data_IF_562689584748
#
_entry.id   IF_562689584748
#
_cell.length_a   1.000
_cell.length_b   1.000
_cell.length_c   1.000
_cell.angle_alpha   90.00
_cell.angle_beta   90.00
_cell.angle_gamma   90.00
#
_symmetry.space_group_name_H-M   'P 1'
#
loop_
_entity.id
_entity.type
_entity.pdbx_description
1 polymer ?
#
# COMPACT_ATOMS: atom_id res chain seq x y z
N UNK A 1 -8.25 10.93 -28.97
CA UNK A 1 -8.02 9.74 -28.40
C UNK A 1 -6.45 9.77 -27.66
N UNK A 2 -6.43 10.41 -26.32
CA UNK A 2 -5.44 11.19 -26.05
C UNK A 2 -5.23 10.75 -24.58
N UNK A 3 -5.96 9.98 -24.09
CA UNK A 3 -5.96 10.29 -22.40
C UNK A 3 -5.63 8.45 -21.95
N UNK A 4 -4.68 7.88 -22.76
CA UNK A 4 -4.77 6.33 -21.50
C UNK A 4 -2.88 6.68 -21.72
N UNK A 5 -2.14 7.26 -22.16
CA UNK A 5 -0.73 7.50 -21.83
C UNK A 5 -0.50 8.64 -20.58
N UNK A 6 -1.27 9.23 -20.39
CA UNK A 6 -1.05 10.36 -19.21
C UNK A 6 -1.63 9.58 -17.82
N UNK A 7 -2.80 8.84 -17.73
CA UNK A 7 -3.52 7.65 -17.07
C UNK A 7 -2.30 6.58 -16.44
N UNK A 8 -1.77 5.97 -17.38
CA UNK A 8 -0.58 5.11 -17.11
C UNK A 8 0.38 5.62 -16.28
N UNK A 9 0.88 7.23 -16.23
CA UNK A 9 2.03 7.67 -15.67
C UNK A 9 1.98 8.02 -14.06
N UNK A 10 0.28 7.86 -13.90
CA UNK A 10 0.34 8.90 -12.50
C UNK A 10 -0.28 7.68 -11.79
N UNK A 11 -0.94 6.60 -12.64
CA UNK A 11 -1.05 5.16 -11.90
C UNK A 11 0.19 4.37 -11.37
N UNK A 12 1.28 5.09 -12.10
CA UNK A 12 2.32 4.52 -11.55
C UNK A 12 2.95 4.99 -10.32
N UNK A 13 2.39 6.02 -9.96
CA UNK A 13 2.80 6.76 -8.43
C UNK A 13 1.65 6.54 -7.62
N UNK A 14 0.97 5.50 -7.90
CA UNK A 14 -0.31 4.99 -6.63
C UNK A 14 0.56 3.41 -6.50
N UNK A 15 0.21 3.27 -5.26
CA UNK A 15 1.32 1.46 -4.64
C UNK A 15 0.19 0.96 -5.54
N UNK A 16 0.68 0.12 -6.78
CA UNK A 16 -0.33 -1.15 -7.32
C UNK A 16 -0.02 -2.42 -5.82
N UNK A 17 -1.36 -2.86 -5.51
CA UNK A 17 -1.15 -3.38 -4.21
C UNK A 17 -2.10 -4.97 -5.33
N UNK A 18 -2.00 -5.04 -6.70
CA UNK A 18 -2.53 -6.13 -6.94
C UNK A 18 -0.79 -7.13 -7.01
N UNK A 19 -1.57 -8.44 -6.84
CA UNK A 19 -0.80 -9.55 -6.28
C UNK A 19 -0.12 -10.00 -7.96
N UNK A 20 1.78 -10.57 -8.24
CA UNK A 20 2.42 -10.54 -8.83
C UNK A 20 1.88 -11.64 -9.39
N UNK A 21 2.09 -12.19 -11.04
CA UNK A 21 1.81 -13.11 -11.34
C UNK A 21 2.78 -13.79 -12.46
N UNK A 22 3.57 -13.00 -12.45
CA UNK A 22 4.96 -13.64 -13.01
C UNK A 22 6.21 -12.93 -12.45
N UNK A 23 7.22 -13.19 -12.91
CA UNK A 23 8.68 -12.93 -12.67
C UNK A 23 9.77 -13.45 -13.50
N UNK A 24 10.18 -12.69 -14.09
CA UNK A 24 11.41 -12.93 -14.91
C UNK A 24 12.56 -12.29 -14.86
N UNK A 25 13.48 -12.51 -15.60
CA UNK A 25 14.75 -12.21 -15.56
C UNK A 25 15.72 -11.52 -16.72
N UNK A 26 16.09 -9.98 -16.99
CA UNK A 26 16.57 -9.31 -18.43
C UNK A 26 17.72 -9.68 -18.48
N UNK A 27 18.83 -9.24 -19.36
CA UNK A 27 20.31 -8.42 -19.55
C UNK A 27 20.18 -7.03 -19.83
N UNK A 28 19.16 -6.75 -20.86
CA UNK A 28 18.73 -5.35 -21.13
C UNK A 28 17.08 -5.21 -20.96
N UNK A 29 17.53 -3.70 -19.95
CA UNK A 29 16.61 -3.13 -20.12
C UNK A 29 15.31 -2.60 -20.77
N UNK A 30 15.76 -2.59 -22.07
CA UNK A 30 15.20 -1.87 -23.24
C UNK A 30 14.16 -3.61 -23.77
N UNK A 31 14.72 -4.07 -23.35
CA UNK A 31 14.44 -5.79 -24.20
C UNK A 31 13.09 -6.32 -22.85
N UNK A 32 13.05 -5.40 -21.70
CA UNK A 32 12.23 -5.86 -21.24
C UNK A 32 11.01 -6.14 -21.65
N UNK A 33 10.35 -7.78 -21.55
CA UNK A 33 8.79 -8.25 -22.10
C UNK A 33 7.69 -7.37 -22.24
N UNK A 34 6.61 -7.24 -22.97
CA UNK A 34 5.58 -6.42 -23.19
C UNK A 34 4.79 -6.97 -21.46
N UNK A 35 4.45 -5.89 -20.86
CA UNK A 35 3.33 -6.39 -19.86
C UNK A 35 4.26 -6.91 -18.38
N UNK A 36 5.73 -6.48 -18.56
CA UNK A 36 6.51 -6.56 -17.28
C UNK A 36 7.26 -5.16 -17.17
N UNK A 37 7.38 -5.21 -15.39
CA UNK A 37 8.01 -3.74 -15.04
C UNK A 37 9.53 -4.20 -14.58
N UNK A 38 10.38 -3.53 -15.23
CA UNK A 38 11.95 -4.02 -14.85
C UNK A 38 12.42 -3.27 -13.34
N UNK A 39 12.62 -3.54 -12.40
CA UNK A 39 13.41 -2.97 -11.15
C UNK A 39 14.91 -2.93 -11.99
N UNK A 40 14.78 -1.49 -12.18
CA UNK A 40 15.95 -1.12 -13.12
C UNK A 40 16.87 -0.20 -11.55
N UNK A 41 15.98 0.62 -10.14
CA UNK A 41 16.90 1.41 -9.19
C UNK A 41 16.37 0.36 -8.26
N UNK A 42 17.49 0.79 -6.96
CA UNK A 42 17.32 -0.02 -5.90
C UNK A 42 16.48 0.63 -4.78
N UNK A 43 15.62 0.64 -3.90
CA UNK A 43 14.70 1.23 -3.42
C UNK A 43 15.11 2.66 -2.42
N UNK A 44 16.32 2.18 -1.80
CA UNK A 44 17.15 3.16 -1.24
C UNK A 44 17.63 4.39 -1.34
N UNK A 45 18.70 3.55 -1.98
CA UNK A 45 19.13 4.98 -2.46
C UNK A 45 19.46 5.19 -4.75
N UNK A 46 18.05 5.01 -5.08
CA UNK A 46 17.99 5.08 -6.62
C UNK A 46 19.24 5.08 -7.75
N UNK A 47 20.02 3.89 -6.91
CA UNK A 47 21.01 3.64 -7.62
C UNK A 47 20.56 2.30 -8.42
N UNK A 48 21.57 1.57 -9.15
CA UNK A 48 21.70 0.58 -10.70
C UNK A 48 21.13 -0.34 -9.61
N UNK A 49 19.65 -0.89 -9.91
CA UNK A 49 19.49 -2.20 -9.35
C UNK A 49 20.12 -3.49 -10.15
N UNK A 50 21.05 -3.63 -10.46
CA UNK A 50 21.63 -4.41 -11.15
C UNK A 50 22.47 -5.99 -10.09
N UNK A 51 21.77 -7.36 -10.70
CA UNK A 51 22.18 -8.72 -9.87
C UNK A 51 23.47 -9.26 -10.62
N UNK A 52 24.43 -9.07 -11.48
CA UNK A 52 25.46 -9.18 -11.99
C UNK A 52 26.41 -9.92 -11.06
N UNK A 53 27.07 -10.62 -11.14
CA UNK A 53 28.14 -11.13 -10.37
C UNK A 53 29.63 -10.24 -11.06
N UNK A 54 29.51 -9.54 -9.90
CA UNK A 54 31.13 -9.20 -10.53
C UNK A 54 32.63 -9.43 -10.07
N UNK A 55 32.60 -10.04 -11.31
CA UNK A 55 34.23 -10.77 -10.99
C UNK A 55 35.06 -10.05 -11.91
N UNK A 56 36.24 -9.67 -10.45
CA UNK A 56 37.78 -9.05 -11.23
C UNK A 56 38.21 -9.33 -12.55
N UNK A 57 38.01 -10.97 -12.84
CA UNK A 57 38.43 -11.57 -14.02
C UNK A 57 37.93 -11.74 -15.53
N UNK A 58 36.23 -11.49 -15.37
CA UNK A 58 35.83 -11.52 -16.32
C UNK A 58 33.96 -10.49 -16.34
N UNK A 59 34.32 -10.14 -17.31
CA UNK A 59 33.10 -9.36 -17.65
C UNK A 59 31.47 -10.11 -17.40
N UNK A 60 30.72 -9.78 -16.85
CA UNK A 60 29.40 -10.36 -16.76
C UNK A 60 27.95 -9.33 -16.61
N UNK A 61 27.26 -9.74 -18.00
CA UNK A 61 26.75 -9.20 -18.12
C UNK A 61 25.41 -8.53 -17.17
N UNK A 62 24.68 -7.29 -17.66
CA UNK A 62 24.09 -7.31 -16.34
C UNK A 62 23.16 -7.72 -16.06
N UNK A 63 21.89 -7.76 -14.95
CA UNK A 63 20.81 -8.87 -14.80
C UNK A 63 19.63 -8.21 -13.71
N UNK A 64 18.80 -7.56 -14.35
CA UNK A 64 17.39 -6.95 -14.13
C UNK A 64 16.46 -8.18 -13.91
N UNK A 65 15.76 -7.99 -12.42
CA UNK A 65 14.40 -8.10 -12.08
C UNK A 65 13.11 -7.61 -12.85
N UNK A 66 12.60 -8.47 -13.90
CA UNK A 66 11.46 -8.08 -14.27
C UNK A 66 10.09 -8.38 -13.71
N UNK A 67 8.85 -8.11 -13.49
CA UNK A 67 7.78 -8.13 -12.37
C UNK A 67 7.05 -8.12 -13.13
N UNK A 68 5.37 -8.82 -13.86
CA UNK A 68 4.20 -8.37 -14.22
C UNK A 68 3.19 -8.82 -13.15
N UNK A 69 1.78 -8.35 -13.04
CA UNK A 69 0.60 -8.34 -12.63
C UNK A 69 -0.34 -8.90 -13.59
N UNK A 70 -0.25 -9.00 -14.50
CA UNK A 70 -0.96 -9.16 -15.69
C UNK A 70 -1.19 -10.54 -16.75
N UNK A 71 0.41 -10.51 -16.83
CA UNK A 71 1.34 -11.31 -17.60
C UNK A 71 1.31 -12.62 -16.72
N UNK A 72 1.48 -14.43 -16.93
CA UNK A 72 1.36 -15.19 -16.45
C UNK A 72 0.49 -16.29 -16.28
N UNK A 73 0.50 -17.32 -15.72
CA UNK A 73 0.08 -18.25 -15.43
C UNK A 73 -1.54 -18.26 -15.01
N UNK A 74 -2.54 -18.53 -15.94
CA UNK A 74 -4.18 -18.02 -15.51
C UNK A 74 -4.03 -18.35 -14.16
N UNK A 75 -4.79 -17.50 -13.05
CA UNK A 75 -5.47 -17.45 -11.80
C UNK A 75 -3.92 -17.96 -10.70
N UNK A 76 -2.82 -18.20 -11.39
CA UNK A 76 -1.55 -18.50 -10.10
C UNK A 76 -1.00 -16.65 -10.12
N UNK A 77 -0.34 -17.01 -8.78
CA UNK A 77 0.51 -15.62 -8.10
C UNK A 77 1.23 -16.12 -7.45
N UNK A 78 1.91 -15.27 -7.10
CA UNK A 78 3.56 -15.36 -6.38
C UNK A 78 2.87 -15.45 -5.05
N UNK A 79 3.27 -16.85 -4.54
CA UNK A 79 2.83 -16.79 -2.69
C UNK A 79 4.27 -16.64 -2.29
N UNK A 80 5.48 -16.92 -2.47
CA UNK A 80 6.99 -16.84 -1.76
C UNK A 80 7.97 -16.77 -2.58
N UNK A 81 9.13 -15.93 -1.82
CA UNK A 81 10.02 -15.66 -2.86
C UNK A 81 11.15 -15.83 -1.46
N UNK A 82 12.54 -17.19 -1.81
CA UNK A 82 13.30 -16.67 -1.44
C UNK A 82 15.03 -16.69 -2.40
N UNK A 83 16.52 -16.54 -1.63
CA UNK A 83 17.29 -16.83 -2.67
C UNK A 83 17.96 -18.22 -2.23
N UNK A 84 17.76 -18.36 -3.05
CA UNK A 84 18.62 -20.12 -3.05
C UNK A 84 19.74 -20.23 -3.83
N UNK A 85 21.14 -20.54 -2.94
CA UNK A 85 22.64 -21.01 -3.78
C UNK A 85 22.28 -22.14 -5.07
N UNK A 86 23.14 -21.66 -5.86
CA UNK A 86 23.06 -22.82 -7.32
C UNK A 86 23.21 -23.52 -7.16
N UNK A 87 23.74 -24.05 -6.55
CA UNK A 87 23.93 -25.58 -6.14
C UNK A 87 22.84 -26.68 -4.80
N UNK A 88 22.25 -25.51 -4.80
CA UNK A 88 20.72 -25.83 -3.93
C UNK A 88 19.83 -26.40 -4.73
N UNK A 89 18.93 -27.36 -4.82
CA UNK A 89 17.52 -28.21 -5.32
C UNK A 89 16.17 -27.21 -4.70
N UNK A 90 15.33 -26.22 -5.42
CA UNK A 90 14.39 -25.52 -4.85
C UNK A 90 13.62 -27.09 -4.22
N UNK A 91 12.99 -26.35 -2.30
CA UNK A 91 11.87 -27.30 -2.46
C UNK A 91 10.84 -27.68 -3.30
N UNK A 92 9.91 -28.78 -2.80
CA UNK A 92 8.53 -29.12 -3.46
C UNK A 92 7.98 -28.03 -3.57
N UNK A 93 7.59 -27.66 -5.07
CA UNK A 93 6.34 -26.44 -5.34
C UNK A 93 7.12 -25.49 -5.86
N UNK A 94 8.44 -25.39 -5.70
CA UNK A 94 9.36 -23.78 -5.57
C UNK A 94 9.91 -23.77 -7.02
N UNK A 95 9.82 -22.93 -8.18
CA UNK A 95 10.50 -22.65 -9.52
C UNK A 95 11.34 -21.98 -9.62
N UNK A 96 12.58 -22.39 -10.27
CA UNK A 96 13.67 -21.22 -10.48
C UNK A 96 13.90 -20.61 -11.99
N UNK A 97 14.26 -19.77 -11.84
CA UNK A 97 14.42 -18.38 -13.30
C UNK A 97 15.83 -18.78 -13.82
N UNK A 98 16.05 -19.97 -14.26
CA UNK A 98 17.21 -20.39 -14.54
C UNK A 98 17.64 -19.59 -16.06
N UNK A 99 16.96 -19.23 -16.62
CA UNK A 99 17.67 -18.27 -18.05
C UNK A 99 16.92 -16.77 -17.91
N UNK A 100 17.59 -15.95 -18.94
CA UNK A 100 17.02 -14.29 -19.33
C UNK A 100 16.25 -14.56 -19.92
N UNK A 101 15.42 -14.30 -19.85
CA UNK A 101 13.60 -13.82 -21.14
C UNK A 101 13.97 -13.15 -22.31
N UNK A 102 15.49 -12.44 -22.29
CA UNK A 102 15.87 -11.41 -23.56
C UNK A 102 16.62 -12.14 -24.24
N UNK A 103 17.71 -12.69 -23.76
CA UNK A 103 18.95 -13.65 -24.25
C UNK A 103 19.50 -15.47 -24.16
N UNK A 104 18.11 -15.76 -23.52
CA UNK A 104 18.33 -16.82 -23.32
C UNK A 104 19.58 -17.29 -22.42
N UNK A 105 20.20 -16.66 -21.74
CA UNK A 105 21.85 -16.71 -21.08
C UNK A 105 21.43 -17.13 -19.58
N UNK A 106 22.43 -18.32 -18.84
CA UNK A 106 22.05 -18.15 -17.34
C UNK A 106 22.39 -17.02 -17.05
N UNK A 107 20.73 -16.73 -16.25
CA UNK A 107 19.88 -15.74 -14.73
C UNK A 107 21.42 -16.08 -14.23
N UNK A 108 21.59 -16.79 -13.13
CA UNK A 108 22.66 -16.76 -11.96
C UNK A 108 24.19 -17.70 -12.25
N UNK A 109 24.69 -17.07 -11.68
CA UNK A 109 25.95 -17.81 -11.12
C UNK A 109 26.00 -18.43 -9.82
N UNK A 110 26.25 -17.89 -8.64
CA UNK A 110 26.77 -18.42 -7.16
C UNK A 110 25.33 -18.68 -6.12
N UNK A 111 24.30 -17.55 -6.29
CA UNK A 111 22.93 -17.41 -5.56
C UNK A 111 21.93 -16.83 -6.36
N UNK A 112 20.46 -17.94 -6.88
CA UNK A 112 19.42 -17.50 -7.52
C UNK A 112 18.41 -17.18 -6.72
N UNK A 113 17.22 -16.59 -7.50
CA UNK A 113 15.89 -16.12 -7.40
C UNK A 113 15.32 -17.78 -7.15
N UNK A 114 14.35 -18.11 -6.15
CA UNK A 114 13.85 -19.12 -6.17
C UNK A 114 12.12 -18.39 -5.53
N UNK A 115 10.74 -19.18 -6.41
CA UNK A 115 9.51 -18.36 -6.16
C UNK A 115 8.96 -19.57 -6.25
N UNK A 116 7.79 -19.39 -5.26
CA UNK A 116 6.49 -20.38 -5.68
C UNK A 116 5.21 -20.02 -6.23
N UNK A 117 4.37 -20.42 -7.13
CA UNK A 117 3.42 -20.07 -7.82
C UNK A 117 2.30 -20.86 -7.18
N UNK A 118 1.19 -20.21 -6.51
CA UNK A 118 -0.40 -20.84 -6.21
C UNK A 118 -0.98 -20.78 -6.50
N UNK A 119 -2.64 -21.13 -7.19
CA UNK A 119 -3.65 -20.69 -7.29
C UNK A 119 -4.06 -19.66 -6.32
N UNK A 120 -4.49 -18.57 -6.83
CA UNK A 120 -5.20 -17.14 -6.28
C UNK A 120 -6.41 -18.20 -5.49
N UNK A 121 -7.77 -19.07 -5.63
CA UNK A 121 -8.34 -19.74 -5.00
C UNK A 121 -8.05 -19.82 -3.61
N UNK A 122 -6.89 -20.84 -3.60
CA UNK A 122 -6.03 -21.48 -2.16
C UNK A 122 -5.07 -20.38 -1.21
N UNK A 123 -5.01 -19.44 -1.71
CA UNK A 123 -4.35 -18.22 -0.48
C UNK A 123 -5.05 -17.15 -0.37
N UNK A 124 -4.80 -16.56 0.76
CA UNK A 124 -5.45 -15.27 1.29
C UNK A 124 -4.84 -13.94 0.61
N UNK A 125 -3.23 -13.96 1.05
CA UNK A 125 -1.94 -13.10 0.69
C UNK A 125 -0.94 -13.49 -0.83
N UNK A 126 -0.55 -12.76 -1.18
CA UNK A 126 0.58 -13.47 -2.34
C UNK A 126 1.48 -11.90 -2.11
N UNK A 127 2.49 -11.99 -2.43
CA UNK A 127 3.71 -11.12 -3.44
C UNK A 127 3.02 -9.88 -4.03
N UNK A 128 2.93 -8.66 -3.51
CA UNK A 128 2.56 -7.25 -4.29
C UNK A 128 3.61 -6.40 -4.98
N UNK A 129 4.43 -6.55 -4.03
CA UNK A 129 5.77 -6.18 -4.98
C UNK A 129 7.13 -6.77 -4.19
N UNK A 130 8.28 -6.16 -5.38
CA UNK A 130 9.59 -6.57 -5.21
C UNK A 130 10.64 -5.52 -5.29
N UNK A 131 11.25 -5.35 -4.09
CA UNK A 131 12.29 -4.12 -4.24
C UNK A 131 13.57 -4.72 -4.37
N UNK A 132 14.69 -4.10 -4.70
CA UNK A 132 15.98 -4.09 -4.56
C UNK A 132 16.72 -3.27 -3.36
N UNK A 133 17.67 -3.22 -2.90
CA UNK A 133 17.91 -2.61 -1.65
C UNK A 133 19.61 -2.75 -1.29
N UNK A 134 20.48 -1.79 -1.38
CA UNK A 134 21.88 -2.13 -1.36
C UNK A 134 22.13 -2.05 0.50
N UNK A 135 21.86 -1.99 0.94
CA UNK A 135 22.61 -1.84 2.29
C UNK A 135 21.13 -2.19 3.61
N UNK A 136 20.48 -3.41 3.68
CA UNK A 136 19.40 -3.74 4.85
C UNK A 136 20.64 -4.59 5.22
N UNK A 137 20.20 -3.53 6.93
CA UNK A 137 20.64 -3.92 7.96
C UNK A 137 18.94 -4.69 8.34
N UNK A 138 18.06 -4.36 8.13
CA UNK A 138 16.84 -5.14 7.76
C UNK A 138 15.68 -4.84 7.02
N UNK A 139 14.67 -5.61 6.48
CA UNK A 139 13.64 -4.96 5.31
C UNK A 139 13.48 -4.07 5.55
N UNK A 140 12.59 -3.01 4.72
CA UNK A 140 11.91 -1.87 4.91
C UNK A 140 10.65 -1.83 5.69
N UNK A 141 9.95 -1.13 6.17
CA UNK A 141 8.55 -1.44 7.01
C UNK A 141 7.81 -1.78 5.79
N UNK A 142 6.99 -2.72 6.51
CA UNK A 142 6.20 -3.53 5.09
C UNK A 142 7.00 -4.33 4.12
N UNK A 143 7.77 -5.17 4.33
CA UNK A 143 8.83 -5.75 3.22
C UNK A 143 9.06 -6.69 3.87
N UNK A 144 9.08 -7.90 4.06
CA UNK A 144 10.23 -9.17 3.87
C UNK A 144 11.33 -9.20 3.79
N UNK A 145 12.29 -10.24 3.76
CA UNK A 145 13.74 -10.37 3.52
C UNK A 145 13.78 -11.37 2.77
N UNK A 146 13.93 -11.15 1.54
CA UNK A 146 14.11 -12.73 0.41
C UNK A 146 15.65 -13.33 0.40
N UNK A 147 16.37 -12.25 0.79
CA UNK A 147 17.98 -13.02 0.77
C UNK A 147 18.93 -11.84 -0.08
N UNK A 148 20.02 -12.16 -0.50
CA UNK A 148 21.16 -10.94 -1.02
C UNK A 148 21.76 -11.64 -2.09
N UNK A 149 21.87 -11.37 -3.59
CA UNK A 149 22.11 -11.73 -4.32
C UNK A 149 23.22 -10.70 -5.21
N UNK A 150 25.15 -11.29 -5.23
CA UNK A 150 25.51 -10.59 -5.49
C UNK A 150 26.39 -8.80 -4.87
N UNK A 151 25.76 -8.51 -3.51
CA UNK A 151 25.97 -7.72 -2.35
C UNK A 151 24.78 -6.69 -2.93
N UNK A 152 23.63 -7.04 -3.61
CA UNK A 152 22.54 -6.71 -3.04
C UNK A 152 21.21 -7.36 -2.80
N UNK A 153 20.15 -6.82 -2.45
CA UNK A 153 19.48 -7.42 -1.68
C UNK A 153 18.01 -7.41 -1.82
N UNK A 154 17.46 -8.74 -2.29
CA UNK A 154 15.58 -8.62 -2.73
C UNK A 154 14.92 -8.58 -1.13
N UNK A 155 14.07 -7.74 -1.74
CA UNK A 155 12.72 -7.94 -0.41
C UNK A 155 11.46 -7.65 -1.47
N UNK A 156 10.46 -8.01 -0.42
CA UNK A 156 8.94 -8.37 -0.94
C UNK A 156 7.99 -7.74 -0.13
N UNK A 157 6.76 -7.53 -0.44
CA UNK A 157 5.51 -7.33 -0.04
C UNK A 157 4.79 -8.36 0.08
N UNK A 158 3.96 -8.32 1.28
CA UNK A 158 2.42 -9.37 0.88
C UNK A 158 1.80 -8.40 1.04
N UNK A 159 0.63 -8.84 0.03
CA UNK A 159 -0.76 -8.23 0.32
C UNK A 159 -1.91 -9.13 0.35
N UNK A 160 -3.05 -8.71 0.29
CA UNK A 160 -4.47 -9.26 0.08
C UNK A 160 -4.55 -9.69 -1.08
N UNK A 161 -5.23 -11.30 -1.56
CA UNK A 161 -5.46 -11.17 -2.95
C UNK A 161 -6.83 -10.87 -3.10
N UNK A 162 -7.57 -10.72 -2.47
CA UNK A 162 -8.78 -10.27 -2.66
C UNK A 162 -9.17 -8.90 -2.95
N UNK A 163 -8.57 -8.15 -2.44
CA UNK A 163 -8.16 -6.19 -2.48
C UNK A 163 -8.49 -5.80 -4.32
N UNK A 164 -8.00 -6.97 -5.28
CA UNK A 164 -7.45 -6.92 -6.06
C UNK A 164 -8.71 -7.12 -7.41
N UNK A 165 -10.21 -7.73 -6.76
CA UNK A 165 -11.27 -7.79 -7.04
C UNK A 165 -12.33 -6.54 -7.47
N UNK A 166 -11.64 -5.60 -6.49
CA UNK A 166 -12.43 -4.35 -6.57
C UNK A 166 -12.49 -3.44 -7.52
N UNK A 167 -11.15 -3.62 -8.41
CA UNK A 167 -10.99 -2.52 -9.33
C UNK A 167 -11.76 -2.09 -10.35
N UNK A 168 -12.63 -2.91 -10.46
CA UNK A 168 -13.22 -2.50 -12.44
C UNK A 168 -14.68 -2.88 -12.15
N UNK A 169 -15.75 -2.46 -10.70
CA UNK A 169 -17.01 -2.48 -10.48
C UNK A 169 -16.98 -1.33 -10.27
N UNK A 170 -17.96 -0.24 -10.64
CA UNK A 170 -18.21 1.04 -9.83
C UNK A 170 -19.41 0.67 -9.16
N UNK A 171 -19.60 1.11 -7.83
CA UNK A 171 -20.34 0.80 -6.37
C UNK A 171 -21.07 1.09 -7.36
N UNK A 172 -22.10 -0.14 -6.64
CA UNK A 172 -23.24 -0.88 -6.77
C UNK A 172 -24.36 0.66 -6.58
N UNK A 173 -24.91 1.31 -7.01
CA UNK A 173 -25.68 2.58 -6.73
C UNK A 173 -26.96 1.98 -5.42
N UNK A 174 -27.53 2.53 -4.52
CA UNK A 174 -28.35 1.80 -3.61
C UNK A 174 -29.93 2.11 -4.78
N UNK A 175 -30.78 1.29 -4.76
CA UNK A 175 -32.27 1.24 -5.50
C UNK A 175 -32.36 2.17 -5.22
N UNK A 176 -32.90 3.31 -6.45
CA UNK A 176 -33.47 4.32 -6.38
C UNK A 176 -34.91 3.78 -5.17
N UNK A 177 -35.69 4.40 -4.33
CA UNK A 177 -36.75 4.06 -4.04
C UNK A 177 -37.97 4.32 -5.10
N UNK A 178 -39.08 3.46 -5.09
CA UNK A 178 -40.11 3.43 -6.37
C UNK A 178 -40.60 4.79 -5.85
N UNK A 179 -40.58 5.77 -6.42
CA UNK A 179 -41.62 6.78 -6.38
C UNK A 179 -43.25 6.34 -6.67
N UNK A 180 -43.23 6.16 -5.48
CA UNK A 180 -45.17 5.95 -5.67
C UNK A 180 -46.13 6.81 -5.86
N UNK A 181 -46.36 7.47 -6.80
CA UNK A 181 -47.69 8.47 -7.34
C UNK A 181 -48.88 8.28 -5.80
N UNK A 182 -49.68 9.56 -6.07
CA UNK A 182 -50.23 9.63 -4.81
C UNK A 182 -52.19 8.42 -5.05
N UNK A 183 -51.54 8.10 -3.41
CA UNK A 183 -53.26 8.23 -3.51
C UNK A 183 -53.42 7.78 -1.83
N UNK A 184 -53.81 7.66 -1.01
CA UNK A 184 -54.11 8.09 0.55
C UNK A 184 -53.17 8.22 1.99
N UNK A 185 -53.30 9.45 2.37
CA UNK A 185 -52.90 9.46 3.39
C UNK A 185 -54.50 8.77 4.66
N UNK A 186 -53.81 8.17 6.06
CA UNK A 186 -54.09 8.95 7.39
C UNK A 186 -53.44 9.67 8.22
N UNK A 187 -53.79 10.93 8.46
CA UNK A 187 -53.09 11.90 8.93
C UNK A 187 -52.82 11.80 9.99
N UNK A 188 -51.87 12.37 11.00
CA UNK A 188 -51.29 12.60 11.62
C UNK A 188 -50.51 14.06 12.13
N UNK A 189 -50.82 15.03 11.53
CA UNK A 189 -50.35 16.07 11.23
C UNK A 189 -51.32 17.23 10.22
N UNK A 190 -51.30 18.85 11.60
CA UNK A 190 -52.63 19.28 10.86
C UNK A 190 -51.63 20.43 9.43
N UNK A 191 -52.09 20.21 8.48
CA UNK A 191 -51.87 21.18 7.24
C UNK A 191 -51.96 22.44 7.27
N UNK A 192 -50.67 23.18 6.99
CA UNK A 192 -50.70 24.73 7.03
C UNK A 192 -50.39 24.66 5.47
N UNK A 193 -51.42 25.14 4.76
CA UNK A 193 -51.55 26.10 3.30
C UNK A 193 -51.06 27.25 3.73
N UNK A 194 -49.84 27.13 2.87
CA UNK A 194 -49.68 28.99 2.64
C UNK A 194 -47.75 28.51 2.68
N UNK A 195 -47.80 29.26 1.04
CA UNK A 195 -46.74 28.63 0.37
C UNK A 195 -45.82 30.43 0.14
N UNK A 196 -45.25 31.04 1.60
CA UNK A 196 -44.91 32.29 1.88
C UNK A 196 -43.50 32.25 2.22
N UNK A 197 -42.86 31.45 2.79
CA UNK A 197 -41.54 30.78 3.57
C UNK A 197 -40.05 31.21 2.76
N UNK A 198 -40.48 31.79 0.90
CA UNK A 198 -39.23 32.45 0.46
C UNK A 198 -39.06 33.34 0.68
N UNK A 199 -39.79 34.50 1.11
CA UNK A 199 -39.92 36.03 1.11
C UNK A 199 -39.06 36.75 1.78
N UNK A 200 -38.62 36.02 2.88
CA UNK A 200 -37.75 36.45 4.52
C UNK A 200 -36.43 36.22 4.26
N UNK A 201 -36.09 35.89 3.21
CA UNK A 201 -33.89 35.71 2.58
C UNK A 201 -34.20 36.94 1.18
N UNK A 202 -35.05 37.79 1.14
CA UNK A 202 -34.33 38.52 -0.18
C UNK A 202 -34.09 40.43 0.51
N UNK A 203 -32.95 40.37 0.39
CA UNK A 203 -32.16 41.71 0.47
C UNK A 203 -32.82 42.54 -0.45
N UNK A 204 -34.09 43.94 -0.53
CA UNK A 204 -34.79 44.54 -1.11
C UNK A 204 -33.92 46.00 -1.03
N UNK A 205 -33.10 46.40 -2.16
CA UNK A 205 -32.98 47.70 -2.49
C UNK A 205 -32.64 49.25 -1.26
N UNK A 206 -31.41 49.55 -1.82
CA UNK A 206 -31.13 50.98 -2.10
C UNK A 206 -30.95 51.06 -3.55
N UNK A 207 -31.01 52.71 -4.10
CA UNK A 207 -30.61 52.76 -4.89
C UNK A 207 -29.18 53.53 -5.63
N UNK A 208 -28.64 53.60 -6.39
CA UNK A 208 -27.77 54.02 -7.16
C UNK A 208 -26.25 53.70 -7.40
N UNK A 209 -26.02 53.37 -8.57
CA UNK A 209 -24.27 53.17 -9.36
C UNK A 209 -23.71 52.27 -9.45
N UNK A 210 -22.47 51.94 -10.29
CA UNK A 210 -22.48 50.40 -11.05
C UNK A 210 -21.31 49.60 -11.19
N UNK A 211 -21.27 48.84 -10.25
CA UNK A 211 -20.42 47.91 -10.16
C UNK A 211 -21.23 46.55 -9.78
N UNK A 212 -20.81 44.89 -10.66
CA UNK A 212 -22.15 44.05 -10.49
C UNK A 212 -21.78 43.38 -8.91
N UNK A 213 -22.28 42.54 -8.48
CA UNK A 213 -22.19 41.77 -7.19
C UNK A 213 -21.59 40.43 -7.26
N UNK A 214 -21.01 40.56 -6.95
CA UNK A 214 -19.59 38.83 -6.45
C UNK A 214 -18.48 39.17 -6.32
N UNK A 215 -18.04 39.72 -6.28
CA UNK A 215 -16.06 40.09 -5.55
C UNK A 215 -16.93 40.44 -3.60
N UNK A 216 -15.74 39.64 -2.89
CA UNK A 216 -16.08 39.99 -1.60
C UNK A 216 -15.02 41.23 -1.61
N UNK A 217 -15.91 42.45 -0.57
CA UNK A 217 -15.79 43.64 0.26
C UNK A 217 -14.41 43.60 1.46
N UNK A 218 -13.22 42.56 1.25
CA UNK A 218 -12.21 42.71 2.44
C UNK A 218 -10.99 42.53 1.62
N UNK A 219 -10.23 43.32 1.84
CA UNK A 219 -8.38 42.77 1.80
C UNK A 219 -8.46 41.45 2.23
N UNK A 220 -7.64 41.13 1.47
CA UNK A 220 -7.32 39.59 2.12
C UNK A 220 -6.48 40.08 3.42
N UNK A 221 -5.72 39.46 4.24
CA UNK A 221 -4.83 39.38 5.22
C UNK A 221 -3.65 39.29 4.90
N UNK A 222 -2.43 40.05 4.70
CA UNK A 222 -1.26 39.93 4.96
C UNK A 222 -0.64 38.80 5.17
N UNK A 223 -0.23 38.17 4.12
CA UNK A 223 0.74 36.56 4.93
C UNK A 223 1.96 37.32 5.56
N UNK A 224 2.10 36.36 7.05
CA UNK A 224 3.16 36.72 7.76
C UNK A 224 4.38 36.52 7.16
N UNK A 225 5.00 38.01 7.77
CA UNK A 225 6.73 38.06 7.05
C UNK A 225 7.47 36.53 7.19
N UNK A 226 8.30 36.71 6.43
CA UNK A 226 9.38 35.59 6.22
C UNK A 226 10.07 35.33 7.97
N UNK A 227 10.45 34.35 8.58
CA UNK A 227 11.03 34.16 9.81
C UNK A 227 11.97 34.88 9.88
N UNK A 228 12.67 35.31 10.80
CA UNK A 228 13.97 35.88 11.04
C UNK A 228 14.57 35.25 11.05
N UNK A 229 15.71 34.50 10.55
CA UNK A 229 16.33 33.33 11.52
C UNK A 229 17.02 33.53 12.95
N UNK A 230 16.29 32.54 13.64
CA UNK A 230 16.83 32.25 14.90
C UNK A 230 17.82 31.24 14.94
N UNK A 231 18.72 31.49 15.00
CA UNK A 231 19.66 29.85 14.81
C UNK A 231 19.06 28.69 16.34
N UNK A 232 19.20 27.75 15.93
CA UNK A 232 19.57 26.51 16.76
C UNK A 232 18.07 26.09 17.35
N UNK A 233 16.88 25.13 16.96
CA UNK A 233 16.39 23.98 17.02
C UNK A 233 15.98 23.14 16.30
N UNK A 234 15.96 21.58 16.60
CA UNK A 234 15.83 20.83 15.66
C UNK A 234 14.01 20.32 14.93
N UNK A 235 14.12 20.78 13.91
CA UNK A 235 12.53 20.19 13.43
C UNK A 235 11.88 18.89 13.40
N UNK A 236 11.00 18.95 13.93
CA UNK A 236 10.23 17.21 13.50
C UNK A 236 9.75 18.30 12.85
N UNK A 237 8.86 17.75 11.14
CA UNK A 237 7.97 18.15 10.70
C UNK A 237 6.77 18.02 11.12
N UNK A 238 5.75 19.47 10.63
CA UNK A 238 4.78 19.93 10.98
C UNK A 238 3.43 19.40 10.41
N UNK A 239 2.47 19.10 10.36
CA UNK A 239 0.99 18.72 10.22
C UNK A 239 0.56 19.42 11.28
N UNK A 240 0.01 20.88 10.48
CA UNK A 240 -0.75 21.94 10.91
C UNK A 240 -2.66 21.41 11.00
N UNK A 241 -2.82 20.77 12.07
CA UNK A 241 -4.60 20.45 11.62
C UNK A 241 -4.68 20.29 13.78
N UNK A 242 -5.50 21.27 14.41
CA UNK A 242 -6.66 21.10 15.53
C UNK A 242 -5.71 20.85 16.58
N UNK A 243 -5.57 21.93 17.33
CA UNK A 243 -5.12 22.27 18.97
C UNK A 243 -5.94 21.61 19.61
N UNK A 244 -6.18 20.83 20.79
CA UNK A 244 -6.65 19.96 21.89
C UNK A 244 -6.15 19.86 22.63
N UNK A 245 -4.55 19.36 22.61
CA UNK A 245 -3.63 18.71 23.30
C UNK A 245 -2.01 19.42 23.67
N UNK A 246 -2.25 20.96 23.73
CA UNK A 246 -1.29 21.57 23.95
C UNK A 246 -0.98 22.21 25.22
N UNK A 247 0.07 20.99 25.52
CA UNK A 247 0.53 21.36 27.33
C UNK A 247 0.67 20.34 27.78
N UNK A 248 0.48 18.82 27.22
CA UNK A 248 0.74 17.57 27.63
C UNK A 248 2.24 17.10 26.82
N UNK A 249 3.49 16.68 27.57
CA UNK A 249 5.00 16.50 27.06
C UNK A 249 4.71 14.64 26.50
N UNK A 250 4.34 14.56 25.54
CA UNK A 250 4.83 13.07 24.82
C UNK A 250 5.78 13.08 25.82
N UNK A 251 5.96 12.34 26.93
CA UNK A 251 7.17 11.43 27.16
C UNK A 251 7.18 9.93 26.80
N UNK A 252 8.01 9.41 26.47
CA UNK A 252 8.27 7.47 26.29
C UNK A 252 8.04 7.90 27.45
N UNK A 253 7.52 6.31 27.60
CA UNK A 253 7.37 5.67 29.24
C UNK A 253 9.25 5.05 28.93
N UNK A 254 9.99 5.37 30.36
CA UNK A 254 11.49 5.39 30.37
C UNK A 254 11.78 3.89 30.07
N UNK A 255 11.02 2.85 30.20
CA UNK A 255 10.96 1.47 29.55
C UNK A 255 11.58 0.61 28.35
N UNK A 256 11.05 2.08 27.50
CA UNK A 256 11.57 2.14 25.90
C UNK A 256 12.52 3.05 25.51
N UNK A 257 12.84 4.01 26.37
CA UNK A 257 13.75 5.21 26.35
C UNK A 257 15.58 4.74 26.36
N UNK A 258 15.92 3.30 26.53
CA UNK A 258 16.88 2.81 26.49
C UNK A 258 16.88 1.34 25.91
N UNK A 259 17.44 1.40 24.13
CA UNK A 259 17.70 0.14 23.57
C UNK A 259 18.89 -0.20 24.53
N UNK A 260 18.97 -0.97 25.28
CA UNK A 260 20.36 -1.83 25.51
C UNK A 260 20.05 -2.82 26.98
N UNK A 261 18.62 -3.40 27.20
CA UNK A 261 18.40 -4.96 27.69
C UNK A 261 17.46 -5.48 26.69
N UNK A 262 17.82 -6.43 26.24
CA UNK A 262 16.96 -7.16 25.41
C UNK A 262 16.89 -8.30 26.24
N UNK A 263 16.18 -8.03 27.70
CA UNK A 263 15.71 -8.88 28.62
C UNK A 263 14.56 -9.03 28.35
N UNK A 264 14.03 -10.10 27.72
CA UNK A 264 12.67 -11.00 28.01
C UNK A 264 11.61 -9.62 28.17
N UNK A 265 10.98 -9.64 26.76
CA UNK A 265 9.56 -9.81 26.47
C UNK A 265 9.07 -11.36 26.36
N UNK A 266 8.89 -11.88 27.34
CA UNK A 266 8.48 -13.01 27.95
C UNK A 266 7.18 -13.27 27.12
N UNK A 267 7.31 -13.00 26.04
CA UNK A 267 5.37 -13.25 25.25
C UNK A 267 5.08 -14.80 26.30
N UNK A 268 3.63 -14.14 26.72
CA UNK A 268 2.99 -15.59 27.11
C UNK A 268 2.99 -16.64 26.00
N UNK A 269 3.53 -17.82 26.25
CA UNK A 269 3.33 -19.50 25.50
C UNK A 269 2.00 -19.30 25.32
N UNK A 270 1.46 -19.13 24.37
CA UNK A 270 0.17 -19.65 24.04
C UNK A 270 0.78 -21.51 23.53
N UNK A 271 -0.11 -21.77 24.68
CA UNK A 271 -0.30 -23.42 24.36
C UNK A 271 -1.51 -23.74 23.33
N UNK A 272 -0.50 -25.06 22.10
CA UNK A 272 -2.06 -25.26 21.04
C UNK A 272 -2.73 -25.75 21.92
N UNK A 273 -4.24 -25.74 22.18
CA UNK A 273 -5.38 -26.00 22.09
C UNK A 273 -6.50 -26.76 21.06
N UNK A 274 -7.07 -27.81 21.56
CA UNK A 274 -7.76 -28.53 20.79
C UNK A 274 -9.18 -27.36 20.41
N UNK A 275 -9.71 -27.50 20.00
CA UNK A 275 -11.18 -27.06 19.56
C UNK A 275 -12.31 -26.95 21.05
N UNK A 276 -12.43 -28.58 21.61
CA UNK A 276 -12.66 -28.83 22.53
C UNK A 276 -12.67 -28.18 23.78
N UNK A 277 -10.97 -27.79 23.87
CA UNK A 277 -10.41 -27.30 25.02
C UNK A 277 -10.93 -25.74 25.08
N UNK A 278 -10.92 -25.77 24.12
CA UNK A 278 -10.98 -23.70 23.73
C UNK A 278 -12.56 -23.49 23.82
N UNK A 279 -13.46 -24.27 23.99
CA UNK A 279 -14.91 -24.59 23.80
C UNK A 279 -15.45 -24.65 25.69
N UNK A 280 -14.70 -25.53 26.14
CA UNK A 280 -14.87 -25.63 27.91
C UNK A 280 -14.27 -24.12 28.41
N UNK A 281 -13.45 -24.25 27.99
CA UNK A 281 -12.40 -22.92 29.15
C UNK A 281 -12.82 -21.46 28.89
N UNK A 282 -13.83 -21.28 27.93
CA UNK A 282 -14.07 -19.81 26.94
C UNK A 282 -15.61 -19.95 27.10
N UNK A 283 -16.07 -21.40 27.64
CA UNK A 283 -17.72 -20.75 27.92
C UNK A 283 -18.01 -19.56 29.19
N UNK A 284 -18.92 -18.57 28.20
CA UNK A 284 -19.53 -17.59 29.03
C UNK A 284 -20.72 -17.61 29.01
N UNK A 285 -21.30 -18.09 30.55
CA UNK A 285 -22.87 -18.03 30.42
C UNK A 285 -23.66 -17.02 30.57
N UNK A 286 -23.39 -15.69 30.71
CA UNK A 286 -23.67 -14.73 31.05
C UNK A 286 -24.43 -14.45 32.02
N UNK A 287 -23.97 -15.32 33.02
CA UNK A 287 -24.97 -15.39 34.33
C UNK A 287 -24.54 -14.15 35.33
N UNK A 288 -24.02 -12.76 35.17
CA UNK A 288 -23.69 -12.14 35.52
C UNK A 288 -24.58 -10.62 35.26
N UNK A 289 -24.67 -10.95 33.60
CA UNK A 289 -25.74 -10.21 33.15
C UNK A 289 -27.16 -10.02 33.36
N UNK A 290 -27.34 -11.37 33.29
CA UNK A 290 -28.85 -11.74 33.43
C UNK A 290 -29.41 -11.24 35.38
N UNK A 291 -28.56 -10.14 36.18
CA UNK A 291 -29.03 -9.98 37.44
C UNK A 291 -29.31 -8.74 37.29
N UNK A 292 -29.65 -7.65 35.95
CA UNK A 292 -29.83 -6.79 36.08
C UNK A 292 -31.51 -6.16 35.68
#
# INVERSE_FOLDING_TARGET
MLKSSVQHKILNYLPDDRPITAIQIVENLEKCPRGFFAISKTYDQDSDADLRDVSIFKSSSTRYICLSKTEGLPNFVVQEIFVLSDKASPPKGFSLLNRTADSEQKAWKKKQLCYRLVNKKDIRTAVTDIIVCNRPKKAPAEFCFAGEINGVYLCYKMGNVQDSQQGDAPPERPPKPNAMSPGGVPAAYPSLDTDHDYEILRPGAYPSMPAGPGAPIRPAPKPPAAPVQHQNSTNTLGSSYTSGLDGVPFVVNPKFVTGSNADRFQFPRIKARTMQQILKDYDYPFTVERQT
#
